data_IF_087040253043
#
_entry.id   IF_087040253043
#
_cell.length_a   1.000
_cell.length_b   1.000
_cell.length_c   1.000
_cell.angle_alpha   90.00
_cell.angle_beta   90.00
_cell.angle_gamma   90.00
#
_symmetry.space_group_name_H-M   'P 1'
#
loop_
_entity.id
_entity.type
_entity.pdbx_description
1 polymer ?
#
# COMPACT_ATOMS: atom_id res chain seq x y z
N UNK A 1 -28.28 -20.83 14.65
CA UNK A 1 -28.33 -20.26 13.68
C UNK A 1 -26.80 -20.21 12.84
N UNK A 2 -26.76 -21.34 11.21
CA UNK A 2 -25.21 -21.52 11.15
C UNK A 2 -24.78 -20.09 11.04
N UNK A 3 -23.33 -20.04 11.08
CA UNK A 3 -22.76 -18.88 11.19
C UNK A 3 -22.61 -18.08 9.50
N UNK A 4 -23.05 -18.86 8.85
CA UNK A 4 -23.42 -18.23 7.24
C UNK A 4 -24.86 -17.60 7.30
N UNK A 5 -25.95 -18.39 7.77
CA UNK A 5 -26.77 -17.15 8.27
C UNK A 5 -26.84 -16.05 8.77
N UNK A 6 -26.09 -16.15 10.03
CA UNK A 6 -25.60 -15.01 10.39
C UNK A 6 -24.79 -13.82 9.37
N UNK A 7 -23.92 -14.55 8.89
CA UNK A 7 -22.84 -13.74 8.29
C UNK A 7 -23.63 -12.69 7.00
N UNK A 8 -24.46 -13.99 6.48
CA UNK A 8 -25.49 -12.95 5.60
C UNK A 8 -26.46 -12.20 5.95
N UNK A 9 -26.84 -12.28 7.21
CA UNK A 9 -27.76 -11.26 7.92
C UNK A 9 -27.40 -9.84 7.90
N UNK A 10 -26.02 -10.18 8.60
CA UNK A 10 -24.86 -8.76 8.94
C UNK A 10 -24.74 -8.26 7.97
N UNK A 11 -24.60 -8.29 6.43
CA UNK A 11 -24.16 -8.37 5.22
C UNK A 11 -25.57 -7.76 4.80
N UNK A 12 -26.58 -8.25 4.55
CA UNK A 12 -27.51 -7.84 4.02
C UNK A 12 -28.08 -6.55 4.73
N UNK A 13 -28.08 -6.58 6.43
CA UNK A 13 -28.35 -5.08 7.18
C UNK A 13 -27.33 -3.49 6.64
N UNK A 14 -26.32 -4.46 6.54
CA UNK A 14 -24.86 -3.29 6.19
C UNK A 14 -25.53 -2.50 5.12
N UNK A 15 -25.95 -3.56 3.97
CA UNK A 15 -26.05 -2.50 2.51
C UNK A 15 -27.19 -2.25 2.73
N UNK A 16 -28.29 -2.60 3.23
CA UNK A 16 -29.67 -2.33 3.85
C UNK A 16 -29.81 -1.00 4.12
N UNK A 17 -28.25 -0.75 5.11
CA UNK A 17 -28.28 0.86 5.78
C UNK A 17 -27.68 1.62 5.19
N UNK A 18 -26.64 1.45 3.95
CA UNK A 18 -26.39 1.73 3.02
C UNK A 18 -27.16 2.82 2.21
N UNK A 19 -27.92 1.69 1.81
CA UNK A 19 -28.62 2.10 0.66
C UNK A 19 -29.70 2.98 0.98
N UNK A 20 -29.96 3.19 2.28
CA UNK A 20 -31.31 3.80 3.33
C UNK A 20 -30.46 5.48 3.44
N UNK A 21 -28.68 5.45 3.79
CA UNK A 21 -28.14 6.66 3.81
C UNK A 21 -27.68 7.72 2.45
N UNK A 22 -27.80 6.68 1.40
CA UNK A 22 -27.69 7.12 -0.08
C UNK A 22 -29.41 7.75 -0.32
N UNK A 23 -30.73 7.28 -0.04
CA UNK A 23 -31.47 7.76 -0.18
C UNK A 23 -32.37 9.06 0.44
N UNK A 24 -32.05 9.04 1.99
CA UNK A 24 -32.41 10.19 3.23
C UNK A 24 -31.59 10.97 3.33
N UNK A 25 -30.42 10.17 3.51
CA UNK A 25 -29.23 11.28 4.36
C UNK A 25 -28.36 11.99 3.19
N UNK A 26 -28.78 13.63 3.17
CA UNK A 26 -28.01 14.83 2.08
C UNK A 26 -26.70 14.52 2.67
N UNK A 27 -25.92 14.81 1.60
CA UNK A 27 -24.07 15.15 2.06
C UNK A 27 -23.87 16.90 2.78
N UNK A 28 -23.08 16.88 3.60
CA UNK A 28 -22.57 17.62 4.53
C UNK A 28 -21.67 18.65 3.08
N UNK A 29 -22.03 19.54 2.58
CA UNK A 29 -21.05 20.48 2.00
C UNK A 29 -19.51 21.04 3.03
N UNK A 30 -18.34 20.84 2.57
CA UNK A 30 -17.53 22.04 3.20
C UNK A 30 -16.82 22.46 2.39
N UNK A 31 -15.74 23.46 2.57
CA UNK A 31 -14.39 23.99 1.39
C UNK A 31 -13.25 23.39 2.03
N UNK A 32 -12.47 22.93 1.31
CA UNK A 32 -11.26 22.41 1.75
C UNK A 32 -10.45 23.93 1.07
N UNK A 33 -9.32 24.37 1.82
CA UNK A 33 -9.44 25.56 1.22
C UNK A 33 -7.08 25.10 1.20
N UNK A 34 -6.79 25.37 -0.46
CA UNK A 34 -5.72 25.01 -0.53
C UNK A 34 -4.74 26.13 -0.87
N UNK A 35 -3.65 26.60 -0.05
CA UNK A 35 -2.77 28.13 -0.21
C UNK A 35 -1.94 27.51 -1.78
N UNK A 36 -2.01 28.92 -2.22
CA UNK A 36 -1.09 28.55 -3.44
C UNK A 36 0.09 29.74 -3.55
N UNK A 37 1.18 29.20 -3.65
CA UNK A 37 2.16 30.38 -3.95
C UNK A 37 2.26 30.71 -5.60
N UNK A 38 1.57 32.13 -5.86
CA UNK A 38 1.43 32.73 -6.94
C UNK A 38 2.49 33.46 -7.61
N UNK A 39 2.94 33.51 -8.84
CA UNK A 39 3.76 34.53 -9.13
C UNK A 39 2.97 35.03 -10.79
N UNK A 40 4.03 36.23 -10.70
CA UNK A 40 3.21 37.16 -11.87
C UNK A 40 4.28 36.83 -12.94
N UNK A 41 3.92 36.67 -14.41
CA UNK A 41 4.70 36.32 -15.47
C UNK A 41 4.78 37.87 -16.14
N UNK A 42 5.40 38.27 -17.06
CA UNK A 42 6.49 39.29 -17.65
C UNK A 42 4.95 40.32 -18.27
N UNK A 43 3.66 39.32 -18.46
CA UNK A 43 2.69 40.00 -19.03
C UNK A 43 1.59 40.47 -17.80
N UNK A 44 1.91 40.19 -16.78
CA UNK A 44 1.14 40.43 -15.63
C UNK A 44 0.08 39.31 -15.57
N UNK A 45 0.00 38.23 -16.08
CA UNK A 45 -0.51 37.52 -15.71
C UNK A 45 -0.71 36.24 -14.20
N UNK A 46 -0.92 35.73 -13.24
CA UNK A 46 -1.01 35.52 -12.29
C UNK A 46 -0.87 33.69 -12.62
N UNK A 47 0.31 32.92 -12.01
CA UNK A 47 0.24 31.89 -12.51
C UNK A 47 1.03 31.16 -11.40
N UNK A 48 0.36 29.58 -11.10
CA UNK A 48 1.23 28.81 -9.91
C UNK A 48 2.00 27.86 -10.47
N UNK A 49 3.12 27.52 -9.70
CA UNK A 49 3.14 25.61 -10.51
C UNK A 49 2.99 24.42 -10.20
N UNK A 50 2.05 23.80 -10.72
CA UNK A 50 1.89 22.48 -10.86
C UNK A 50 2.25 21.30 -11.39
N UNK A 51 2.92 20.26 -10.51
CA UNK A 51 3.55 19.39 -11.19
C UNK A 51 4.70 19.72 -12.62
N UNK A 52 5.43 21.01 -12.25
CA UNK A 52 6.77 21.69 -13.04
C UNK A 52 5.54 22.16 -14.16
N UNK A 53 4.82 22.32 -14.29
CA UNK A 53 3.91 23.19 -15.22
C UNK A 53 3.37 24.29 -14.91
N UNK A 54 3.00 25.74 -15.01
CA UNK A 54 3.08 26.89 -14.83
C UNK A 54 1.28 26.94 -14.99
N UNK A 55 0.20 26.68 -14.68
CA UNK A 55 -1.16 26.76 -14.35
C UNK A 55 -1.74 28.52 -14.05
N UNK A 56 -2.17 29.11 -15.06
CA UNK A 56 -2.43 30.73 -15.05
C UNK A 56 -3.98 30.49 -14.62
N UNK A 57 -4.16 31.51 -13.51
CA UNK A 57 -5.34 31.78 -12.84
C UNK A 57 -5.75 33.26 -12.99
N UNK A 58 -7.09 33.45 -12.83
CA UNK A 58 -7.49 34.35 -12.21
C UNK A 58 -8.63 34.50 -11.35
N UNK A 59 -8.22 35.06 -9.39
CA UNK A 59 -8.59 34.74 -8.66
C UNK A 59 -9.61 36.29 -8.32
N UNK A 60 -10.68 35.92 -8.10
CA UNK A 60 -11.96 36.85 -7.53
C UNK A 60 -11.84 36.88 -5.79
N UNK A 61 -12.19 37.97 -5.60
CA UNK A 61 -12.16 38.40 -3.90
C UNK A 61 -12.37 36.80 -3.01
N UNK A 62 -12.20 36.28 -1.95
CA UNK A 62 -12.26 35.57 -1.43
C UNK A 62 -14.23 35.69 -1.01
N UNK A 63 -14.10 36.68 -0.25
CA UNK A 63 -15.27 37.81 -0.12
C UNK A 63 -16.78 38.09 -1.14
N UNK A 64 -16.42 37.50 -2.30
CA UNK A 64 -17.23 37.48 -3.40
C UNK A 64 -17.44 35.98 -4.12
N UNK A 65 -16.44 35.05 -3.77
CA UNK A 65 -16.68 33.32 -3.45
C UNK A 65 -18.05 32.91 -3.05
N UNK A 66 -18.62 32.14 -4.17
CA UNK A 66 -19.58 31.16 -3.61
C UNK A 66 -18.94 30.11 -2.35
N UNK A 67 -18.12 29.65 -2.86
CA UNK A 67 -17.26 29.07 -2.06
C UNK A 67 -16.53 29.56 -1.10
N UNK A 68 -17.22 30.42 -0.40
CA UNK A 68 -16.24 31.05 0.77
C UNK A 68 -16.68 30.47 1.44
N UNK A 69 -15.61 30.08 3.01
CA UNK A 69 -16.57 28.96 3.88
C UNK A 69 -17.35 29.40 4.91
N UNK A 70 -17.67 30.78 5.26
CA UNK A 70 -18.67 31.59 6.15
C UNK A 70 -19.85 31.02 5.51
N UNK A 71 -19.68 31.37 4.50
CA UNK A 71 -21.03 31.39 3.50
C UNK A 71 -21.47 30.17 2.98
N UNK A 72 -20.60 29.26 3.02
CA UNK A 72 -21.14 27.88 2.68
C UNK A 72 -21.40 26.94 4.18
N UNK A 73 -20.76 27.58 5.18
CA UNK A 73 -21.32 26.92 6.58
C UNK A 73 -22.60 26.77 7.20
N UNK A 74 -23.11 28.50 6.59
CA UNK A 74 -24.26 28.73 6.49
C UNK A 74 -25.51 28.40 5.79
N UNK A 75 -24.95 27.94 4.87
CA UNK A 75 -26.00 27.31 3.56
C UNK A 75 -26.73 26.23 3.63
N UNK A 76 -25.50 25.61 3.95
CA UNK A 76 -25.69 23.82 4.02
C UNK A 76 -26.11 23.42 2.42
N UNK A 77 -26.18 23.93 1.57
CA UNK A 77 -27.01 24.12 0.69
C UNK A 77 -25.38 23.39 -1.04
N UNK A 78 -26.01 22.61 -1.61
CA UNK A 78 -24.99 22.03 -2.99
C UNK A 78 -24.47 23.41 -3.41
N UNK A 79 -22.98 23.56 -3.99
CA UNK A 79 -22.65 25.11 -4.33
C UNK A 79 -22.73 24.75 -5.99
N UNK A 80 -23.21 25.78 -6.49
CA UNK A 80 -22.78 25.57 -8.50
C UNK A 80 -21.52 25.70 -8.83
N UNK A 81 -20.83 26.05 -7.65
CA UNK A 81 -19.07 25.72 -8.50
C UNK A 81 -18.43 24.94 -7.65
N UNK A 82 -17.37 24.08 -8.14
CA UNK A 82 -17.39 23.00 -7.17
C UNK A 82 -15.06 23.33 -7.08
N UNK A 83 -15.01 24.27 -7.78
CA UNK A 83 -13.43 24.81 -7.53
C UNK A 83 -13.37 25.99 -7.96
N UNK A 84 -12.34 27.06 -7.54
CA UNK A 84 -12.42 28.75 -7.46
C UNK A 84 -11.51 29.18 -6.99
N UNK A 85 -10.98 30.16 -7.87
CA UNK A 85 -9.52 30.47 -7.25
C UNK A 85 -9.79 31.75 -6.63
N UNK A 86 -9.11 32.09 -5.37
CA UNK A 86 -9.30 33.42 -4.62
C UNK A 86 -8.85 33.95 -4.19
N UNK A 87 -8.56 35.21 -3.84
CA UNK A 87 -7.86 35.93 -2.98
C UNK A 87 -8.06 36.64 -2.15
N UNK A 88 -6.71 36.79 -0.71
CA UNK A 88 -7.78 37.25 0.55
C UNK A 88 -6.42 38.12 1.01
N UNK A 89 -6.61 39.39 1.53
CA UNK A 89 -5.81 40.63 2.37
C UNK A 89 -6.16 39.68 3.95
N UNK A 90 -4.94 39.74 4.24
CA UNK A 90 -4.98 39.46 5.54
C UNK A 90 -3.30 40.13 6.52
N UNK A 91 -3.74 40.79 7.28
CA UNK A 91 -2.78 41.20 8.36
C UNK A 91 -1.67 40.33 9.18
N UNK A 92 -0.75 39.98 8.23
CA UNK A 92 0.24 39.21 9.51
C UNK A 92 1.76 40.24 9.70
N UNK A 93 1.60 39.86 10.68
CA UNK A 93 3.23 40.91 11.67
C UNK A 93 2.93 42.38 11.38
N UNK A 94 1.91 43.16 11.22
CA UNK A 94 0.99 44.13 11.00
C UNK A 94 1.59 44.63 9.47
N UNK A 95 2.02 44.19 8.12
CA UNK A 95 1.89 44.24 7.50
C UNK A 95 0.99 43.42 6.21
N UNK A 96 0.49 43.91 5.76
CA UNK A 96 -1.20 43.34 4.87
C UNK A 96 -0.40 42.57 3.58
N UNK A 97 -0.61 41.45 3.97
CA UNK A 97 -0.31 40.36 2.29
C UNK A 97 -1.68 40.16 1.76
N UNK A 98 -1.27 40.18 0.49
CA UNK A 98 -2.21 39.29 -0.77
C UNK A 98 -2.34 37.58 -0.60
N UNK A 99 -2.98 36.80 0.33
CA UNK A 99 -2.78 35.48 -0.09
C UNK A 99 -3.92 34.57 -1.02
N UNK A 100 -3.16 34.19 -1.61
CA UNK A 100 -3.72 33.35 -2.54
C UNK A 100 -4.59 31.56 -2.35
N UNK A 101 -5.67 31.42 -2.82
CA UNK A 101 -6.30 29.99 -2.48
C UNK A 101 -7.07 30.05 -3.68
N UNK A 102 -6.94 28.15 -3.81
CA UNK A 102 -7.73 27.20 -4.21
C UNK A 102 -8.55 26.73 -3.77
N UNK A 103 -9.88 27.42 -3.76
CA UNK A 103 -11.00 26.74 -2.59
C UNK A 103 -11.65 25.29 -3.50
N UNK A 104 -11.71 24.28 -2.88
CA UNK A 104 -12.59 23.32 -3.28
C UNK A 104 -13.42 22.51 -2.26
N UNK A 105 -15.00 22.53 -3.17
CA UNK A 105 -16.12 22.12 -2.70
C UNK A 105 -15.87 20.71 -2.39
N UNK A 106 -16.33 19.94 -1.15
CA UNK A 106 -15.99 18.62 -0.65
C UNK A 106 -16.98 18.24 -0.01
N UNK A 107 -17.33 17.07 0.03
CA UNK A 107 -18.77 16.49 0.71
C UNK A 107 -18.55 15.49 1.76
N UNK A 108 -19.26 15.05 2.66
CA UNK A 108 -19.32 13.77 3.34
C UNK A 108 -20.37 13.42 3.93
N UNK A 109 -20.54 12.51 4.21
CA UNK A 109 -22.46 11.65 5.12
C UNK A 109 -21.91 11.77 6.23
N UNK A 110 -21.09 12.75 7.25
CA UNK A 110 -21.15 12.50 8.48
C UNK A 110 -20.39 11.10 9.31
N UNK A 111 -20.78 10.82 9.98
CA UNK A 111 -20.41 9.31 10.37
C UNK A 111 -20.75 8.53 9.63
N UNK A 112 -21.77 8.49 8.70
CA UNK A 112 -22.08 6.95 7.64
C UNK A 112 -20.57 7.56 6.24
N UNK A 113 -20.24 8.22 6.39
CA UNK A 113 -19.08 8.27 5.33
C UNK A 113 -17.91 6.90 6.11
N UNK A 114 -17.63 6.89 6.97
CA UNK A 114 -17.10 5.30 7.35
C UNK A 114 -17.87 4.15 7.31
N UNK A 115 -19.02 4.17 7.03
CA UNK A 115 -19.69 3.00 7.10
C UNK A 115 -18.93 2.06 5.53
N UNK A 116 -18.30 2.31 4.75
CA UNK A 116 -17.94 1.43 3.18
C UNK A 116 -16.57 0.69 3.83
N UNK A 117 -16.01 1.46 4.87
CA UNK A 117 -14.26 0.88 5.42
C UNK A 117 -15.04 0.36 6.86
N UNK A 118 -16.26 0.58 7.48
CA UNK A 118 -16.59 -0.40 8.47
C UNK A 118 -17.22 -1.90 7.85
N UNK A 119 -17.72 -1.94 7.04
CA UNK A 119 -18.34 -2.55 6.57
C UNK A 119 -17.28 -4.00 5.86
N UNK A 120 -15.93 -3.08 5.15
CA UNK A 120 -15.14 -3.88 4.64
C UNK A 120 -14.37 -4.91 5.64
N UNK A 121 -14.00 -3.95 6.72
CA UNK A 121 -13.32 -4.40 7.81
C UNK A 121 -14.12 -5.37 8.82
N UNK A 122 -15.64 -5.36 9.04
CA UNK A 122 -16.29 -6.01 10.15
C UNK A 122 -16.55 -7.38 9.13
N UNK A 123 -16.64 -7.44 7.92
CA UNK A 123 -16.86 -8.51 6.82
C UNK A 123 -15.39 -9.40 7.05
N UNK A 124 -14.21 -8.99 6.63
CA UNK A 124 -13.08 -9.54 6.40
C UNK A 124 -13.20 -10.26 8.28
N UNK A 125 -13.02 -9.62 9.61
CA UNK A 125 -13.23 -9.97 10.59
C UNK A 125 -14.04 -11.34 10.50
N UNK A 126 -15.24 -11.39 9.95
CA UNK A 126 -16.35 -12.56 10.34
C UNK A 126 -16.18 -13.43 9.23
N UNK A 127 -15.67 -13.24 7.85
CA UNK A 127 -15.72 -14.12 6.71
C UNK A 127 -14.20 -15.04 6.66
N UNK A 128 -13.01 -14.23 7.12
CA UNK A 128 -11.51 -14.43 7.31
C UNK A 128 -11.86 -14.31 5.90
N UNK A 129 -12.48 -13.61 4.25
CA UNK A 129 -12.21 -13.65 3.00
C UNK A 129 -11.99 -11.91 2.90
N UNK A 130 -10.93 -11.60 2.56
CA UNK A 130 -10.71 -10.52 1.79
C UNK A 130 -11.59 -9.69 0.74
N UNK A 131 -11.56 -10.65 -0.67
CA UNK A 131 -12.21 -10.22 -1.34
C UNK A 131 -13.69 -10.11 -1.65
N UNK A 132 -14.44 -10.98 -0.82
CA UNK A 132 -15.88 -10.37 -0.41
C UNK A 132 -15.78 -9.78 0.21
N UNK A 133 -15.03 -9.13 1.12
CA UNK A 133 -14.92 -8.06 2.57
C UNK A 133 -14.66 -6.99 1.31
N UNK A 134 -14.32 -6.26 1.06
CA UNK A 134 -13.79 -5.32 0.10
C UNK A 134 -14.89 -4.88 -0.87
N UNK A 135 -15.35 -6.00 -1.89
CA UNK A 135 -16.64 -5.95 -2.57
C UNK A 135 -17.87 -5.20 -1.37
N UNK A 136 -17.69 -5.97 -0.62
CA UNK A 136 -18.63 -6.00 0.21
C UNK A 136 -18.71 -3.89 0.84
N UNK A 137 -17.80 -3.92 1.13
CA UNK A 137 -17.45 -2.24 1.03
C UNK A 137 -17.52 -1.47 0.31
N UNK A 138 -17.17 -1.76 -0.95
CA UNK A 138 -17.63 -1.30 -2.38
C UNK A 138 -18.53 -1.26 -2.76
N UNK A 139 -19.50 -1.92 -2.36
CA UNK A 139 -20.82 -2.02 -2.99
C UNK A 139 -21.82 -1.03 -1.79
N UNK A 140 -21.41 -1.15 -0.52
CA UNK A 140 -22.03 -0.51 0.53
C UNK A 140 -21.73 1.38 -0.28
N UNK A 141 -20.34 1.10 -0.31
CA UNK A 141 -20.04 3.06 -0.53
C UNK A 141 -20.70 3.63 -1.90
N UNK A 142 -21.15 2.51 -3.02
CA UNK A 142 -21.36 3.11 -4.48
C UNK A 142 -23.22 3.19 -4.05
N UNK A 143 -23.94 2.63 -2.79
CA UNK A 143 -24.92 2.65 -2.49
C UNK A 143 -25.18 3.98 -1.98
N UNK A 144 -24.37 4.39 -0.79
CA UNK A 144 -24.04 5.74 -0.28
C UNK A 144 -24.68 7.16 -1.93
N UNK A 145 -23.06 6.57 -2.70
CA UNK A 145 -23.39 7.49 -3.83
C UNK A 145 -24.41 7.52 -4.96
N UNK A 146 -24.78 6.63 -4.61
CA UNK A 146 -26.52 6.15 -5.53
C UNK A 146 -26.11 5.73 -6.80
N UNK A 147 -24.49 4.85 -7.22
CA UNK A 147 -24.32 4.39 -8.03
C UNK A 147 -24.50 3.14 -8.27
N UNK A 148 -26.03 2.18 -8.67
CA UNK A 148 -26.26 1.17 -9.03
C UNK A 148 -25.42 0.40 -10.30
N UNK A 149 -24.96 0.89 -11.00
CA UNK A 149 -24.34 0.44 -11.95
C UNK A 149 -22.63 0.63 -11.18
N UNK A 150 -22.14 -0.94 -10.95
CA UNK A 150 -21.21 -1.15 -9.78
C UNK A 150 -19.78 -1.45 -10.82
N UNK A 151 -20.19 -2.01 -11.88
CA UNK A 151 -19.26 -2.14 -13.03
C UNK A 151 -18.90 -0.98 -13.92
N UNK A 152 -19.63 -0.07 -14.44
CA UNK A 152 -19.49 0.94 -15.31
C UNK A 152 -19.20 2.60 -14.05
N UNK A 153 -19.81 2.48 -13.14
CA UNK A 153 -19.26 3.94 -12.44
C UNK A 153 -18.76 3.62 -11.33
N UNK A 154 -18.45 2.53 -10.93
CA UNK A 154 -17.29 1.97 -9.71
C UNK A 154 -16.23 1.43 -10.40
N UNK A 155 -16.31 0.40 -10.41
CA UNK A 155 -15.59 -0.43 -11.35
C UNK A 155 -14.48 -0.36 -12.18
N UNK A 156 -14.91 -0.09 -13.00
CA UNK A 156 -13.35 0.13 -14.67
C UNK A 156 -13.64 2.00 -14.54
N UNK A 157 -13.97 3.09 -13.81
CA UNK A 157 -13.36 3.92 -13.39
C UNK A 157 -11.99 4.13 -12.86
N UNK A 158 -12.36 3.00 -11.71
CA UNK A 158 -11.46 2.81 -10.60
C UNK A 158 -10.05 2.21 -11.19
N UNK A 159 -10.43 1.00 -12.25
CA UNK A 159 -9.15 0.33 -12.82
C UNK A 159 -8.63 0.96 -13.87
N UNK A 160 -9.45 1.82 -14.79
CA UNK A 160 -8.99 2.73 -15.51
C UNK A 160 -8.25 4.02 -15.80
N UNK A 161 -7.07 4.36 -14.34
CA UNK A 161 -6.41 4.78 -13.89
C UNK A 161 -4.67 4.49 -14.16
N UNK A 162 -3.99 5.42 -14.11
CA UNK A 162 -2.54 5.16 -14.11
C UNK A 162 -2.42 4.63 -12.74
N UNK A 163 -2.95 4.93 -11.36
CA UNK A 163 -2.35 3.88 -10.69
C UNK A 163 -2.84 2.58 -10.41
N UNK A 164 -3.63 2.33 -10.69
CA UNK A 164 -4.12 0.40 -11.33
C UNK A 164 -3.39 0.06 -12.07
N UNK A 165 -3.13 0.75 -13.55
CA UNK A 165 -2.16 0.71 -14.52
C UNK A 165 -1.01 -0.15 -13.97
N UNK A 166 -0.02 0.42 -13.12
CA UNK A 166 0.96 0.80 -12.49
C UNK A 166 1.03 -0.53 -11.53
N UNK A 167 -0.15 -0.75 -10.71
CA UNK A 167 -0.54 -1.52 -9.64
C UNK A 167 -0.11 -3.15 -10.24
N UNK A 168 -1.04 -2.92 -11.46
CA UNK A 168 -1.16 -4.54 -12.33
C UNK A 168 0.28 -4.50 -13.15
N UNK A 169 1.32 -3.88 -13.57
CA UNK A 169 2.52 -4.19 -13.81
C UNK A 169 3.22 -4.21 -13.00
N UNK A 170 3.35 -3.44 -12.30
CA UNK A 170 4.55 -3.57 -11.06
C UNK A 170 4.36 -5.41 -10.16
N UNK A 171 3.11 -5.49 -10.02
CA UNK A 171 3.19 -6.36 -8.62
C UNK A 171 2.73 -7.76 -9.84
N UNK A 172 1.63 -8.04 -10.99
CA UNK A 172 1.41 -9.05 -11.53
C UNK A 172 2.18 -9.75 -12.48
N UNK A 173 3.12 -8.35 -12.88
CA UNK A 173 3.94 -8.68 -14.34
C UNK A 173 5.27 -8.40 -13.97
N UNK A 174 5.81 -8.02 -13.48
CA UNK A 174 7.16 -7.87 -13.23
C UNK A 174 7.70 -8.42 -11.79
N UNK A 175 7.06 -8.41 -10.86
CA UNK A 175 7.02 -9.08 -9.28
C UNK A 175 7.16 -10.59 -9.81
N UNK A 176 5.35 -10.31 -10.26
CA UNK A 176 5.09 -12.30 -10.31
C UNK A 176 5.92 -13.24 -11.17
N UNK A 177 6.53 -12.07 -12.49
CA UNK A 177 7.28 -12.81 -13.44
C UNK A 177 9.07 -12.99 -12.93
N UNK A 178 9.28 -12.25 -12.40
CA UNK A 178 10.31 -12.38 -11.30
C UNK A 178 10.73 -13.41 -10.59
N UNK A 179 9.52 -13.42 -9.41
CA UNK A 179 9.31 -14.71 -8.78
C UNK A 179 8.64 -15.89 -9.57
N UNK A 180 8.25 -16.40 -10.78
CA UNK A 180 8.33 -17.26 -11.10
C UNK A 180 9.63 -17.69 -11.97
N UNK A 181 10.34 -16.72 -12.82
CA UNK A 181 11.52 -17.03 -13.05
C UNK A 181 12.63 -17.35 -12.06
N UNK A 182 12.30 -16.97 -10.52
CA UNK A 182 13.51 -17.57 -9.69
C UNK A 182 13.38 -18.80 -9.29
N UNK A 183 11.96 -18.96 -9.38
CA UNK A 183 11.50 -20.25 -8.85
C UNK A 183 11.53 -21.62 -10.10
N UNK A 184 11.77 -21.32 -11.44
CA UNK A 184 11.81 -21.83 -12.06
C UNK A 184 12.79 -22.04 -12.71
N UNK A 185 13.94 -21.68 -12.36
CA UNK A 185 15.57 -21.51 -11.92
C UNK A 185 16.27 -22.22 -11.09
N UNK A 186 15.26 -21.99 -10.22
CA UNK A 186 15.80 -22.67 -8.92
C UNK A 186 16.39 -21.98 -8.24
N UNK A 187 16.82 -20.84 -8.59
CA UNK A 187 18.04 -19.46 -7.86
C UNK A 187 17.50 -19.17 -6.91
N UNK A 188 16.31 -18.94 -6.49
CA UNK A 188 15.84 -19.20 -5.02
C UNK A 188 15.76 -20.06 -4.08
N UNK A 189 15.79 -21.63 -4.34
CA UNK A 189 16.29 -22.34 -3.47
C UNK A 189 17.69 -22.70 -3.68
N UNK A 190 18.40 -22.67 -4.55
CA UNK A 190 20.65 -22.34 -4.62
C UNK A 190 20.67 -21.41 -3.39
N UNK A 191 19.96 -19.83 -3.63
CA UNK A 191 19.63 -18.54 -2.79
C UNK A 191 19.40 -19.37 -1.14
N UNK A 192 18.49 -20.39 -1.38
CA UNK A 192 18.31 -20.40 0.14
C UNK A 192 19.37 -21.46 0.87
N UNK A 193 19.90 -22.81 -0.59
CA UNK A 193 20.91 -23.79 0.18
C UNK A 193 22.04 -22.79 0.49
N UNK A 194 22.22 -22.16 0.12
CA UNK A 194 23.60 -21.16 0.75
C UNK A 194 23.51 -20.83 1.72
N UNK A 195 22.69 -19.88 2.18
CA UNK A 195 22.56 -18.95 3.02
C UNK A 195 22.42 -20.21 4.36
N UNK A 196 21.85 -21.15 4.15
CA UNK A 196 21.69 -21.95 4.64
C UNK A 196 22.86 -22.53 4.94
N UNK A 197 23.72 -23.49 4.52
CA UNK A 197 24.97 -23.59 4.62
C UNK A 197 25.96 -22.61 5.12
N UNK A 198 25.89 -21.31 4.20
CA UNK A 198 26.81 -20.51 4.96
C UNK A 198 26.65 -19.69 6.68
N UNK A 199 25.17 -19.25 7.49
CA UNK A 199 24.51 -18.33 7.83
C UNK A 199 23.92 -19.39 9.10
N UNK A 200 22.89 -20.37 8.58
CA UNK A 200 22.57 -20.55 9.43
C UNK A 200 22.86 -22.30 10.31
N UNK A 201 22.76 -22.39 11.70
CA UNK A 201 23.60 -22.92 12.29
C UNK A 201 22.33 -23.27 13.87
N UNK A 202 20.88 -22.88 13.13
CA UNK A 202 20.06 -23.47 14.33
C UNK A 202 19.02 -22.29 13.80
N UNK A 203 17.62 -22.68 14.39
CA UNK A 203 16.61 -21.54 14.39
C UNK A 203 17.16 -20.13 14.79
N UNK A 204 17.57 -19.66 15.32
CA UNK A 204 17.95 -18.49 16.05
C UNK A 204 18.69 -18.03 14.72
N UNK A 205 19.40 -18.17 14.09
CA UNK A 205 19.85 -17.84 12.86
C UNK A 205 18.95 -17.74 11.77
N UNK A 206 18.29 -19.20 11.64
CA UNK A 206 17.34 -19.03 10.62
C UNK A 206 16.47 -17.72 10.99
N UNK A 207 16.05 -17.38 11.50
CA UNK A 207 14.74 -15.92 12.07
C UNK A 207 16.09 -14.46 12.00
N UNK A 208 16.94 -14.95 12.39
CA UNK A 208 17.70 -13.41 12.29
C UNK A 208 18.29 -13.47 10.46
N UNK A 209 18.34 -14.23 9.77
CA UNK A 209 18.21 -14.34 7.77
C UNK A 209 17.16 -13.83 7.83
N UNK A 210 15.96 -14.52 8.16
CA UNK A 210 14.41 -13.53 8.01
C UNK A 210 14.26 -12.66 7.94
N UNK A 211 14.45 -11.98 9.73
CA UNK A 211 14.93 -10.55 9.90
C UNK A 211 15.74 -9.41 9.05
N UNK A 212 16.66 -10.06 8.49
CA UNK A 212 17.78 -9.19 7.85
C UNK A 212 17.02 -9.21 6.76
N UNK A 213 16.71 -10.09 6.06
CA UNK A 213 16.40 -9.89 4.99
C UNK A 213 15.08 -9.30 4.68
N UNK A 214 13.92 -9.29 5.72
CA UNK A 214 12.75 -7.80 5.74
C UNK A 214 13.28 -6.78 5.66
N UNK A 215 14.52 -6.44 6.42
CA UNK A 215 15.39 -5.03 6.52
C UNK A 215 15.36 -4.74 4.97
N UNK A 216 16.49 -5.72 4.25
CA UNK A 216 17.12 -5.44 3.16
C UNK A 216 16.35 -4.81 1.82
N UNK A 217 15.11 -6.08 2.03
CA UNK A 217 14.22 -5.92 0.96
C UNK A 217 12.58 -4.45 1.61
N UNK A 218 13.45 -3.42 1.56
CA UNK A 218 12.46 -2.40 2.22
C UNK A 218 11.59 -1.63 1.58
N UNK A 219 11.08 -2.35 0.02
CA UNK A 219 11.04 -1.67 -1.29
C UNK A 219 9.20 -1.73 -1.23
N UNK A 220 8.73 -2.34 -0.51
CA UNK A 220 7.23 -2.11 -0.24
C UNK A 220 6.44 -3.71 0.82
N UNK A 221 5.79 -3.05 1.59
CA UNK A 221 5.48 -3.97 2.91
C UNK A 221 5.02 -5.34 1.91
N UNK A 222 4.11 -5.52 0.62
CA UNK A 222 3.54 -6.63 0.05
C UNK A 222 4.76 -7.45 -0.67
N UNK A 223 5.86 -6.47 -1.10
CA UNK A 223 6.83 -7.59 -2.07
C UNK A 223 7.58 -8.00 -1.25
N UNK A 224 8.49 -6.94 -0.43
CA UNK A 224 9.14 -7.68 0.89
C UNK A 224 8.70 -9.07 1.09
N UNK A 225 6.79 -8.90 1.90
CA UNK A 225 6.79 -10.02 2.60
C UNK A 225 6.97 -11.84 1.62
N UNK A 226 6.59 -11.32 0.81
CA UNK A 226 6.32 -12.66 -0.39
C UNK A 226 7.71 -13.06 -0.70
N UNK A 227 8.67 -11.97 -1.35
CA UNK A 227 9.68 -12.40 -1.46
C UNK A 227 10.50 -12.83 -0.49
N UNK A 228 10.69 -12.33 0.96
CA UNK A 228 11.40 -12.77 2.37
C UNK A 228 10.53 -14.14 2.62
N UNK A 229 8.92 -14.30 2.51
CA UNK A 229 8.49 -15.34 3.51
C UNK A 229 9.17 -16.43 1.90
N UNK A 230 9.01 -16.48 0.65
CA UNK A 230 8.86 -17.61 0.27
C UNK A 230 10.48 -18.34 -0.24
N UNK A 231 11.32 -17.13 -0.34
CA UNK A 231 12.73 -17.11 -0.20
C UNK A 231 13.50 -18.06 1.48
N UNK A 232 12.74 -17.93 2.52
CA UNK A 232 13.19 -17.89 3.94
C UNK A 232 12.59 -19.41 4.26
N UNK A 233 11.16 -19.45 3.74
CA UNK A 233 10.41 -20.61 3.98
C UNK A 233 11.11 -22.00 4.37
N UNK A 234 11.89 -22.46 3.40
CA UNK A 234 12.37 -23.58 3.17
C UNK A 234 13.60 -23.82 4.30
N UNK A 235 13.59 -22.66 4.49
CA UNK A 235 15.30 -22.60 5.42
C UNK A 235 14.62 -22.75 6.66
N UNK A 236 13.30 -21.91 6.69
CA UNK A 236 12.46 -22.03 8.64
C UNK A 236 12.09 -23.65 8.90
N UNK A 237 11.55 -24.26 7.41
CA UNK A 237 11.09 -25.30 7.74
C UNK A 237 12.06 -26.37 7.97
N UNK A 238 12.90 -26.19 7.94
CA UNK A 238 14.48 -27.36 8.18
C UNK A 238 14.50 -27.25 9.78
N UNK A 239 14.20 -25.82 9.68
CA UNK A 239 14.73 -25.37 11.41
C UNK A 239 13.60 -25.29 12.95
N UNK A 240 12.73 -26.35 12.09
CA UNK A 240 11.55 -25.85 12.84
C UNK A 240 10.93 -25.23 13.59
N UNK A 241 10.41 -24.09 12.50
CA UNK A 241 10.62 -22.77 12.74
C UNK A 241 8.99 -22.69 12.27
N UNK A 242 7.75 -22.44 12.83
CA UNK A 242 6.77 -22.45 13.05
C UNK A 242 6.23 -21.09 11.39
N UNK A 243 5.15 -21.37 10.82
CA UNK A 243 4.93 -20.49 9.61
C UNK A 243 4.23 -19.33 10.48
N UNK A 244 3.44 -19.36 11.62
CA UNK A 244 3.24 -18.16 12.36
C UNK A 244 4.06 -16.87 12.71
N UNK A 245 5.18 -17.85 13.50
CA UNK A 245 6.55 -16.96 13.95
C UNK A 245 7.23 -16.47 12.59
N UNK A 246 7.36 -17.48 11.91
CA UNK A 246 8.42 -16.58 10.47
C UNK A 246 7.40 -15.30 9.40
N UNK A 247 6.04 -15.70 9.69
CA UNK A 247 5.06 -14.76 9.37
C UNK A 247 5.23 -13.15 10.09
N UNK A 248 4.81 -13.83 11.44
CA UNK A 248 4.85 -12.33 12.10
C UNK A 248 6.33 -11.80 11.98
N UNK A 249 7.61 -12.30 11.56
CA UNK A 249 9.18 -11.79 11.72
C UNK A 249 9.27 -10.84 10.15
N UNK A 250 8.81 -11.78 9.17
CA UNK A 250 8.70 -11.57 8.11
C UNK A 250 7.48 -10.13 7.59
N UNK A 251 6.46 -10.07 8.04
CA UNK A 251 5.37 -8.93 7.77
C UNK A 251 6.04 -7.82 8.86
N UNK A 252 6.38 -7.93 10.03
CA UNK A 252 6.60 -7.01 11.24
C UNK A 252 8.37 -6.35 10.49
N UNK A 253 8.86 -6.72 9.78
CA UNK A 253 10.20 -6.04 9.15
C UNK A 253 9.76 -5.69 7.78
N UNK A 254 8.78 -6.13 6.74
CA UNK A 254 8.71 -5.25 5.49
C UNK A 254 7.58 -4.06 6.01
N UNK A 255 6.69 -4.20 6.30
CA UNK A 255 5.58 -2.80 6.42
C UNK A 255 6.04 -1.69 7.20
N UNK A 256 6.81 -2.23 8.40
CA UNK A 256 7.15 -1.08 9.42
C UNK A 256 8.61 -0.93 8.80
N UNK A 257 9.31 -1.22 8.22
CA UNK A 257 10.93 -0.80 7.64
C UNK A 257 10.25 -0.11 6.66
N UNK A 258 9.67 -0.32 5.66
CA UNK A 258 9.39 0.46 4.35
C UNK A 258 8.48 1.96 4.92
N UNK A 259 7.85 1.86 5.67
CA UNK A 259 6.95 3.35 6.30
C UNK A 259 8.16 4.52 6.84
N UNK A 260 9.21 3.69 7.26
CA UNK A 260 10.70 4.43 8.35
C UNK A 260 11.67 4.73 7.30
N UNK A 261 12.14 4.26 5.75
CA UNK A 261 12.89 4.70 4.83
C UNK A 261 12.57 5.46 3.90
N UNK A 262 13.63 5.99 3.60
CA UNK A 262 13.64 6.94 2.44
C UNK A 262 12.91 6.36 0.90
N UNK A 263 13.97 5.21 0.57
CA UNK A 263 14.28 4.69 -0.59
C UNK A 263 13.04 4.11 -1.15
N UNK A 264 11.85 4.26 -1.05
CA UNK A 264 10.72 3.48 -1.23
C UNK A 264 9.51 4.09 -1.68
N UNK A 265 8.39 3.14 -2.10
CA UNK A 265 6.95 4.45 -2.75
C UNK A 265 6.47 5.10 -1.58
N UNK A 266 6.59 4.81 -0.19
CA UNK A 266 5.96 5.10 1.17
C UNK A 266 6.04 6.35 1.20
N UNK A 267 6.92 7.52 1.48
CA UNK A 267 7.43 8.59 1.15
C UNK A 267 6.32 9.20 -0.02
N UNK A 268 7.08 8.96 -0.79
CA UNK A 268 5.98 9.84 -2.16
C UNK A 268 4.11 9.37 -1.82
N UNK A 269 3.74 7.91 -1.30
CA UNK A 269 2.63 7.76 -0.86
C UNK A 269 1.56 8.56 0.30
N UNK A 270 2.47 8.75 1.30
CA UNK A 270 2.00 9.52 2.47
C UNK A 270 1.72 10.98 2.45
N UNK A 271 3.20 11.43 1.95
CA UNK A 271 2.99 13.12 1.17
C UNK A 271 1.61 13.49 0.96
N UNK A 272 0.94 12.80 -0.32
CA UNK A 272 -0.31 12.81 -0.88
C UNK A 272 -1.22 13.06 -0.15
N UNK A 273 -0.95 12.34 1.28
CA UNK A 273 -2.02 12.22 2.27
C UNK A 273 -2.35 13.50 3.69
N UNK A 274 -0.67 13.65 3.74
CA UNK A 274 -0.31 15.07 4.99
C UNK A 274 -0.71 16.21 4.67
N UNK A 275 -0.97 16.67 2.83
CA UNK A 275 -2.04 17.48 2.62
C UNK A 275 -2.50 17.83 3.86
N UNK A 276 -2.65 19.26 4.31
CA UNK A 276 -3.21 20.18 5.01
C UNK A 276 -3.41 21.63 4.85
N UNK A 277 -4.49 21.78 3.98
CA UNK A 277 -5.25 23.40 3.76
C UNK A 277 -4.45 24.02 4.67
N UNK A 278 -3.71 25.59 4.55
CA UNK A 278 -3.30 26.63 4.88
C UNK A 278 -2.47 26.14 6.24
N UNK A 279 -1.51 24.83 6.24
CA UNK A 279 -0.53 24.84 6.65
C UNK A 279 0.76 24.73 6.51
N UNK A 280 1.09 25.90 6.35
CA UNK A 280 2.51 26.45 5.58
C UNK A 280 3.85 25.60 5.84
N UNK A 281 3.83 25.12 7.09
CA UNK A 281 5.23 23.88 6.34
C UNK A 281 4.87 22.44 5.81
N UNK A 282 3.61 22.69 5.43
CA UNK A 282 3.17 21.31 4.77
C UNK A 282 3.16 21.64 3.25
N UNK A 283 3.52 22.73 2.63
CA UNK A 283 2.83 24.06 1.45
C UNK A 283 3.21 23.03 0.17
N UNK A 284 4.42 22.43 0.31
CA UNK A 284 4.98 21.36 -0.97
C UNK A 284 5.27 20.41 -0.33
N UNK A 285 5.48 20.03 -1.77
CA UNK A 285 5.87 18.29 -1.71
C UNK A 285 7.31 17.93 -0.99
N UNK A 286 7.69 18.76 -1.26
CA UNK A 286 9.71 18.56 -0.83
C UNK A 286 9.12 19.07 1.00
N UNK A 287 8.49 19.56 1.71
CA UNK A 287 8.15 20.30 2.65
C UNK A 287 7.49 19.10 3.66
N UNK A 288 6.55 18.24 2.99
CA UNK A 288 5.95 16.89 3.07
C UNK A 288 6.71 15.98 3.04
N UNK A 289 7.22 15.95 2.84
CA UNK A 289 8.83 14.58 2.66
C UNK A 289 9.70 14.91 4.06
N UNK A 290 9.96 16.24 4.06
CA UNK A 290 10.69 16.19 4.76
C UNK A 290 10.21 16.22 6.26
N UNK A 291 8.72 16.82 6.54
CA UNK A 291 7.75 16.21 8.06
C UNK A 291 7.59 15.14 7.88
N UNK A 292 7.43 14.05 6.93
CA UNK A 292 7.43 12.65 7.14
C UNK A 292 8.52 12.20 7.63
N UNK A 293 9.84 12.28 7.55
CA UNK A 293 11.01 11.86 7.88
C UNK A 293 11.28 12.53 9.39
N UNK A 294 10.36 14.08 9.81
CA UNK A 294 10.50 14.38 10.79
C UNK A 294 10.02 13.31 11.83
N UNK A 295 8.95 12.63 11.16
CA UNK A 295 7.68 11.98 12.18
C UNK A 295 8.28 10.57 12.64
N UNK A 296 9.44 9.94 11.63
CA UNK A 296 9.78 8.49 11.77
C UNK A 296 10.19 8.11 13.20
N UNK A 297 11.07 9.13 13.73
CA UNK A 297 10.87 8.86 15.34
C UNK A 297 9.92 8.68 16.04
N UNK A 298 8.94 9.38 15.80
CA UNK A 298 7.66 9.09 16.70
C UNK A 298 6.57 7.64 16.11
N UNK A 299 7.25 7.20 15.01
CA UNK A 299 6.62 6.23 14.44
C UNK A 299 6.99 4.78 15.36
N UNK A 300 6.11 5.07 16.71
CA UNK A 300 6.59 3.96 18.08
C UNK A 300 6.26 2.60 17.10
N UNK A 301 4.79 2.20 16.82
CA UNK A 301 4.29 0.96 16.27
C UNK A 301 5.68 0.69 14.97
N UNK A 302 6.14 0.68 14.36
CA UNK A 302 7.37 0.72 13.45
C UNK A 302 8.35 0.20 14.24
N UNK A 303 8.94 0.95 15.23
CA UNK A 303 10.04 1.05 15.94
C UNK A 303 9.82 -0.33 16.56
N UNK A 304 8.85 -0.35 17.35
CA UNK A 304 9.03 -1.82 18.57
C UNK A 304 8.49 -2.60 17.46
N UNK A 305 7.56 -2.87 16.50
CA UNK A 305 7.57 -4.12 15.28
C UNK A 305 9.09 -4.66 15.46
N UNK A 306 9.94 -4.04 14.28
CA UNK A 306 11.48 -4.14 14.09
C UNK A 306 12.12 -4.51 15.29
N UNK A 307 12.35 -3.84 16.37
CA UNK A 307 13.11 -4.17 17.45
C UNK A 307 12.30 -5.59 18.90
N UNK A 308 11.13 -5.65 18.47
CA UNK A 308 10.29 -6.54 18.94
C UNK A 308 10.63 -7.67 17.90
N UNK A 309 10.31 -8.35 16.55
CA UNK A 309 10.87 -8.90 16.27
C UNK A 309 12.65 -9.49 16.12
N UNK A 310 13.41 -8.64 15.75
CA UNK A 310 14.74 -8.84 16.51
C UNK A 310 15.12 -9.42 17.22
N UNK A 311 14.00 -8.83 19.01
CA UNK A 311 14.67 -9.44 19.91
C UNK A 311 13.98 -11.14 19.64
N UNK A 312 12.97 -11.23 19.36
CA UNK A 312 12.28 -12.74 18.88
C UNK A 312 13.44 -13.54 18.15
N UNK A 313 13.74 -13.00 16.93
CA UNK A 313 14.48 -13.91 16.20
C UNK A 313 15.97 -14.13 17.03
N UNK A 314 16.39 -13.19 18.26
CA UNK A 314 17.61 -13.53 18.53
C UNK A 314 17.37 -14.92 20.13
N UNK A 315 15.84 -15.23 20.08
CA UNK A 315 15.08 -15.93 21.22
C UNK A 315 15.06 -14.96 22.36
N UNK A 316 15.13 -13.93 22.44
CA UNK A 316 14.58 -12.95 23.79
C UNK A 316 14.10 -12.50 23.97
N UNK A 317 12.77 -12.79 23.12
CA UNK A 317 11.43 -11.86 23.08
C UNK A 317 11.22 -11.36 24.67
N UNK A 318 10.81 -9.96 24.86
CA UNK A 318 10.01 -8.94 25.65
C UNK A 318 8.92 -9.26 26.36
N UNK A 319 8.12 -9.85 25.27
CA UNK A 319 6.92 -10.24 25.23
C UNK A 319 6.57 -11.35 24.52
N UNK A 320 5.73 -12.40 25.03
CA UNK A 320 5.36 -13.71 24.09
C UNK A 320 3.92 -13.89 23.94
N UNK A 321 3.17 -13.72 23.00
CA UNK A 321 1.45 -13.86 22.94
C UNK A 321 1.13 -15.51 23.57
N UNK A 322 0.20 -15.69 23.82
CA UNK A 322 -0.38 -16.82 23.65
C UNK A 322 -0.30 -17.97 22.39
N UNK A 323 -0.82 -17.71 21.37
CA UNK A 323 -0.84 -17.84 20.14
C UNK A 323 0.43 -18.36 19.76
N UNK A 324 1.35 -17.06 19.47
CA UNK A 324 2.42 -17.03 19.22
C UNK A 324 3.77 -18.09 20.01
N UNK A 325 3.30 -18.18 21.12
CA UNK A 325 4.34 -19.17 22.23
C UNK A 325 3.86 -20.65 22.04
N UNK A 326 2.48 -20.44 21.96
CA UNK A 326 1.67 -22.64 21.34
C UNK A 326 2.25 -22.81 20.39
N UNK A 327 2.24 -21.97 19.02
CA UNK A 327 2.34 -22.09 17.49
C UNK A 327 4.82 -22.60 18.13
N UNK A 328 5.01 -21.62 18.68
CA UNK A 328 6.00 -21.61 18.26
C UNK A 328 6.69 -23.35 19.57
N UNK A 329 5.89 -23.73 20.63
CA UNK A 329 6.19 -25.03 21.56
C UNK A 329 5.85 -25.67 20.87
N UNK A 330 4.63 -25.55 20.06
CA UNK A 330 4.19 -27.05 18.51
C UNK A 330 5.35 -27.27 17.96
N UNK A 331 5.36 -26.45 17.24
CA UNK A 331 6.51 -26.67 15.94
C UNK A 331 7.85 -27.48 16.54
N UNK A 332 8.34 -26.49 17.53
CA UNK A 332 9.44 -27.05 18.26
C UNK A 332 9.52 -28.64 18.90
N UNK A 333 8.12 -28.74 19.61
CA UNK A 333 7.60 -30.17 20.34
C UNK A 333 7.77 -31.19 19.32
N UNK A 334 6.97 -31.04 18.20
CA UNK A 334 6.47 -31.84 17.02
C UNK A 334 6.67 -31.58 15.51
N UNK A 335 7.59 -30.70 15.24
CA UNK A 335 8.08 -30.00 14.03
C UNK A 335 6.72 -30.20 13.30
N UNK A 336 5.16 -29.92 13.78
CA UNK A 336 4.04 -29.42 13.10
C UNK A 336 4.45 -27.65 12.38
N UNK A 337 4.86 -27.36 11.80
CA UNK A 337 4.77 -26.10 11.39
C UNK A 337 3.53 -25.19 11.52
N UNK A 338 2.53 -25.60 10.82
CA UNK A 338 0.97 -25.30 10.98
C UNK A 338 0.15 -25.59 12.06
N UNK A 339 -0.49 -24.52 12.24
CA UNK A 339 -1.79 -24.83 13.53
C UNK A 339 -2.74 -26.21 12.46
N UNK A 340 -3.62 -27.18 12.97
CA UNK A 340 -4.53 -27.91 12.69
C UNK A 340 -5.60 -26.92 11.58
N UNK A 341 -6.10 -27.43 10.47
CA UNK A 341 -6.83 -26.65 9.73
C UNK A 341 -6.22 -25.28 9.16
N UNK A 342 -5.26 -24.81 9.34
CA UNK A 342 -4.48 -24.18 8.77
C UNK A 342 -4.73 -23.70 6.83
N UNK A 343 -4.70 -22.84 6.56
CA UNK A 343 -4.72 -22.57 4.79
C UNK A 343 -4.04 -21.85 4.74
N UNK A 344 -2.61 -22.31 4.22
CA UNK A 344 -1.80 -20.93 3.78
C UNK A 344 -2.53 -19.87 2.81
N UNK A 345 -2.23 -18.80 2.60
CA UNK A 345 -2.94 -17.90 1.32
C UNK A 345 -1.97 -17.87 0.40
N UNK A 346 -0.65 -18.69 0.37
CA UNK A 346 0.41 -19.14 -0.32
C UNK A 346 0.11 -19.44 -1.47
N UNK A 347 -0.05 -18.82 -3.12
CA UNK A 347 -0.44 -19.93 -4.03
C UNK A 347 0.69 -21.42 -4.17
N UNK A 348 -0.10 -22.72 -4.41
CA UNK A 348 1.43 -23.79 -4.51
C UNK A 348 2.34 -23.52 -5.57
N UNK A 349 2.01 -22.54 -6.63
CA UNK A 349 2.80 -22.83 -7.27
C UNK A 349 4.22 -21.81 -7.51
N UNK A 350 3.85 -21.05 -6.23
CA UNK A 350 4.85 -20.26 -6.14
C UNK A 350 6.18 -20.97 -4.96
N UNK A 351 5.57 -22.09 -4.30
CA UNK A 351 6.24 -23.19 -3.17
C UNK A 351 6.73 -24.81 -4.56
N UNK A 352 6.56 -24.93 -5.36
CA UNK A 352 7.20 -25.71 -6.26
C UNK A 352 7.75 -25.51 -7.37
N UNK A 353 9.25 -25.73 -6.92
CA UNK A 353 10.38 -25.26 -8.19
C UNK A 353 10.33 -26.36 -9.39
N UNK A 354 9.83 -26.68 -9.87
CA UNK A 354 9.66 -27.32 -11.25
C UNK A 354 11.10 -26.58 -12.09
N UNK A 355 12.59 -27.20 -11.93
CA UNK A 355 13.57 -26.87 -12.66
C UNK A 355 13.37 -27.87 -13.03
N UNK A 356 14.00 -27.57 -15.04
CA UNK A 356 13.77 -28.28 -15.69
C UNK A 356 15.03 -29.07 -16.15
N UNK A 357 14.62 -30.52 -16.62
CA UNK A 357 15.98 -31.58 -17.04
C UNK A 357 17.19 -31.06 -17.64
N UNK A 358 18.48 -31.08 -16.63
CA UNK A 358 19.62 -30.76 -17.32
C UNK A 358 20.06 -29.05 -16.62
N UNK A 359 19.43 -28.53 -16.29
CA UNK A 359 19.41 -27.30 -15.86
C UNK A 359 19.79 -26.99 -14.08
N UNK A 360 21.37 -26.34 -14.23
CA UNK A 360 22.17 -26.43 -12.58
C UNK A 360 21.83 -24.94 -12.29
N UNK A 361 21.00 -24.57 -11.14
CA UNK A 361 20.70 -23.51 -10.24
C UNK A 361 21.82 -23.22 -9.73
N UNK A 362 22.10 -21.61 -10.02
CA UNK A 362 23.29 -21.25 -9.60
C UNK A 362 22.47 -19.51 -8.87
N UNK A 363 23.01 -19.80 -7.44
CA UNK A 363 23.34 -18.39 -6.58
C UNK A 363 23.12 -17.07 -7.01
N UNK A 364 24.05 -17.16 -8.41
CA UNK A 364 24.36 -15.49 -8.90
C UNK A 364 23.14 -14.66 -9.37
N UNK A 365 22.37 -15.69 -9.69
CA UNK A 365 20.62 -15.69 -10.82
C UNK A 365 20.04 -15.35 -9.57
N UNK A 366 20.09 -15.69 -8.18
CA UNK A 366 19.20 -14.26 -7.49
C UNK A 366 19.94 -13.53 -7.34
N UNK A 367 21.57 -13.19 -6.57
CA UNK A 367 21.89 -12.02 -5.59
C UNK A 367 22.29 -11.03 -7.01
N UNK A 368 22.48 -11.22 -8.75
CA UNK A 368 22.50 -10.23 -9.64
C UNK A 368 21.43 -9.54 -9.68
N UNK A 369 20.21 -9.92 -9.92
CA UNK A 369 19.08 -9.63 -10.47
C UNK A 369 18.28 -8.79 -9.03
N UNK A 370 18.41 -9.04 -8.22
CA UNK A 370 18.11 -8.52 -6.95
C UNK A 370 19.17 -7.13 -6.43
N UNK A 371 20.80 -7.42 -6.62
CA UNK A 371 21.40 -6.39 -6.58
C UNK A 371 21.09 -5.12 -7.44
N UNK A 372 20.53 -5.48 -8.79
CA UNK A 372 20.48 -4.47 -9.70
C UNK A 372 19.39 -3.65 -9.30
N UNK A 373 18.12 -4.65 -8.98
CA UNK A 373 16.81 -3.98 -7.76
C UNK A 373 17.18 -2.85 -7.20
N UNK A 374 18.24 -3.53 -6.22
CA UNK A 374 18.54 -2.21 -5.02
C UNK A 374 19.05 -1.35 -5.36
N UNK A 375 20.28 -1.45 -6.45
CA UNK A 375 20.89 -0.30 -7.18
C UNK A 375 20.11 0.71 -7.39
N UNK A 376 19.20 0.32 -8.85
CA UNK A 376 18.50 0.83 -9.31
C UNK A 376 17.49 1.78 -8.76
N UNK A 377 16.87 1.06 -7.51
CA UNK A 377 16.10 1.70 -6.91
C UNK A 377 16.62 2.57 -5.82
N UNK A 378 17.87 2.79 -5.37
CA UNK A 378 18.51 3.92 -4.56
C UNK A 378 19.25 5.03 -5.49
N UNK A 379 19.83 4.22 -6.77
CA UNK A 379 20.20 5.39 -7.45
C UNK A 379 19.37 6.31 -8.11
N UNK A 380 18.01 5.68 -8.62
CA UNK A 380 16.74 6.63 -8.87
C UNK A 380 16.11 7.14 -8.03
N UNK A 381 16.54 6.92 -6.47
CA UNK A 381 16.10 8.07 -5.77
C UNK A 381 16.99 9.36 -5.29
N UNK A 382 18.17 9.11 -5.21
CA UNK A 382 19.70 9.49 -5.12
C UNK A 382 19.28 10.92 -6.42
N UNK A 383 19.12 10.61 -7.50
CA UNK A 383 19.13 11.53 -8.89
C UNK A 383 18.02 11.95 -8.63
N UNK A 384 16.92 11.23 -8.86
CA UNK A 384 15.33 11.39 -9.14
C UNK A 384 14.70 12.10 -7.91
N UNK A 385 14.84 12.44 -6.92
CA UNK A 385 14.37 12.41 -5.36
C UNK A 385 12.85 11.25 -5.27
N UNK A 386 12.80 10.31 -5.97
CA UNK A 386 12.10 9.32 -5.99
C UNK A 386 12.46 7.90 -6.74
N UNK A 387 11.99 6.76 -5.95
CA UNK A 387 12.75 5.64 -6.69
C UNK A 387 11.75 5.58 -7.82
N UNK A 388 12.26 4.84 -8.56
CA UNK A 388 12.20 4.39 -9.75
C UNK A 388 11.54 2.55 -9.83
N UNK A 389 10.46 2.18 -8.94
CA UNK A 389 10.78 0.69 -8.64
C UNK A 389 10.27 0.22 -10.08
N UNK A 390 9.75 0.48 -11.22
CA UNK A 390 9.11 -0.41 -12.22
C UNK A 390 10.37 -0.81 -12.70
N UNK A 391 11.08 0.38 -13.22
CA UNK A 391 12.78 0.16 -13.93
C UNK A 391 13.43 -0.71 -12.92
N UNK A 392 13.53 -0.57 -11.36
CA UNK A 392 14.13 -1.36 -10.79
C UNK A 392 13.96 -2.97 -10.83
N UNK A 393 12.50 -3.32 -10.91
CA UNK A 393 11.84 -4.56 -11.24
C UNK A 393 12.01 -5.10 -12.57
N UNK A 394 11.53 -4.18 -13.84
CA UNK A 394 12.04 -4.85 -14.82
C UNK A 394 13.15 -4.80 -15.74
N UNK A 395 14.59 -4.69 -14.95
CA UNK A 395 15.72 -4.55 -15.43
C UNK A 395 16.14 -5.95 -14.31
N UNK A 396 15.81 -6.09 -13.31
CA UNK A 396 15.74 -7.58 -12.55
C UNK A 396 15.12 -8.45 -13.38
N UNK A 397 14.01 -8.46 -13.62
CA UNK A 397 13.91 -9.34 -14.42
C UNK A 397 14.08 -10.24 -15.74
N UNK A 398 14.90 -9.04 -16.72
CA UNK A 398 15.39 -9.34 -17.61
C UNK A 398 16.95 -9.57 -17.40
N UNK A 399 17.57 -9.11 -16.55
CA UNK A 399 18.51 -9.55 -15.83
C UNK A 399 18.45 -11.38 -15.82
N UNK A 400 17.33 -11.17 -14.75
CA UNK A 400 17.25 -13.24 -14.12
C UNK A 400 17.02 -13.66 -15.40
N UNK A 401 15.64 -13.17 -16.55
CA UNK A 401 15.74 -13.93 -17.52
C UNK A 401 16.45 -14.16 -18.50
N UNK A 402 17.40 -13.43 -18.95
CA UNK A 402 19.15 -13.13 -20.01
C UNK A 402 19.54 -14.37 -19.16
N UNK A 403 20.34 -13.84 -17.96
CA UNK A 403 21.20 -15.19 -17.28
C UNK A 403 20.39 -16.54 -17.82
N UNK A 404 19.14 -16.86 -17.19
CA UNK A 404 18.46 -18.12 -17.39
C UNK A 404 18.40 -18.56 -18.98
N UNK A 405 18.36 -17.84 -19.93
CA UNK A 405 18.45 -18.16 -21.27
C UNK A 405 20.07 -18.92 -21.74
N UNK A 406 20.71 -17.56 -21.23
CA UNK A 406 22.49 -18.08 -21.51
C UNK A 406 22.89 -19.12 -20.83
N UNK A 407 22.41 -19.91 -19.49
CA UNK A 407 22.32 -20.69 -19.12
C UNK A 407 21.68 -21.72 -20.15
N UNK A 408 21.62 -21.94 -20.92
CA UNK A 408 20.98 -22.83 -21.98
C UNK A 408 19.30 -23.14 -21.08
N UNK A 409 18.73 -22.55 -20.83
CA UNK A 409 17.54 -22.47 -20.44
C UNK A 409 16.18 -22.28 -21.67
N UNK A 410 15.33 -23.10 -22.25
CA UNK A 410 14.50 -23.32 -22.80
C UNK A 410 13.79 -21.97 -22.81
N UNK A 411 13.30 -21.03 -23.78
CA UNK A 411 12.33 -20.03 -24.05
C UNK A 411 11.20 -20.18 -23.41
N UNK A 412 10.53 -21.93 -23.64
CA UNK A 412 9.26 -22.02 -22.96
C UNK A 412 9.20 -22.03 -21.91
N UNK A 413 10.43 -22.87 -21.16
CA UNK A 413 10.18 -23.02 -20.06
C UNK A 413 10.27 -21.98 -18.84
N UNK A 414 11.19 -21.03 -19.82
CA UNK A 414 11.20 -19.34 -18.85
C UNK A 414 10.00 -18.96 -18.98
N UNK A 415 9.02 -18.99 -20.49
CA UNK A 415 7.68 -18.29 -20.31
C UNK A 415 6.61 -19.01 -19.30
N UNK A 416 6.88 -20.65 -19.18
CA UNK A 416 6.06 -21.42 -18.15
C UNK A 416 6.55 -20.59 -16.43
N UNK A 417 7.19 -20.51 -16.64
CA UNK A 417 7.85 -20.11 -15.26
C UNK A 417 7.24 -18.77 -14.79
N UNK A 418 7.40 -18.01 -15.75
CA UNK A 418 7.09 -16.50 -15.80
C UNK A 418 5.45 -16.05 -15.85
N UNK A 419 4.59 -17.41 -16.34
CA UNK A 419 3.21 -17.83 -16.33
C UNK A 419 2.89 -17.95 -14.60
N UNK A 420 3.51 -19.37 -14.19
CA UNK A 420 3.10 -19.51 -13.02
C UNK A 420 3.72 -18.43 -12.04
N UNK A 421 4.28 -17.56 -11.99
CA UNK A 421 4.65 -16.47 -11.19
C UNK A 421 3.42 -15.61 -11.15
N UNK A 422 3.33 -15.00 -12.35
CA UNK A 422 2.09 -14.25 -12.13
C UNK A 422 0.60 -15.05 -11.60
N UNK A 423 0.52 -15.96 -12.17
CA UNK A 423 -0.82 -16.87 -11.46
C UNK A 423 -0.81 -17.08 -9.81
N UNK A 424 0.82 -17.54 -9.38
CA UNK A 424 1.27 -17.07 -7.98
C UNK A 424 0.55 -15.81 -7.33
N UNK A 425 0.38 -14.43 -8.03
CA UNK A 425 0.43 -13.22 -7.35
C UNK A 425 -1.15 -12.52 -7.97
N UNK A 426 -1.53 -13.18 -8.83
CA UNK A 426 -3.63 -12.63 -9.40
C UNK A 426 -4.11 -12.14 -8.06
N UNK A 427 -3.99 -13.72 -7.01
CA UNK A 427 -5.54 -12.84 -6.10
C UNK A 427 -4.60 -11.58 -5.01
N UNK A 428 -3.50 -11.35 -4.75
CA UNK A 428 -3.11 -10.22 -4.17
C UNK A 428 -3.25 -8.93 -5.01
N UNK A 429 -2.88 -9.22 -6.44
CA UNK A 429 -3.35 -8.27 -7.31
C UNK A 429 -4.97 -7.56 -7.51
N UNK A 430 -5.55 -8.87 -7.36
CA UNK A 430 -6.95 -8.54 -7.13
C UNK A 430 -7.41 -7.53 -5.89
N UNK A 431 -6.92 -8.28 -5.28
CA UNK A 431 -6.96 -7.80 -3.68
C UNK A 431 -6.20 -6.16 -3.29
N UNK A 432 -5.46 -5.73 -4.20
CA UNK A 432 -4.94 -4.41 -4.12
C UNK A 432 -6.21 -3.39 -4.87
N UNK A 433 -6.00 -4.13 -6.15
CA UNK A 433 -7.31 -3.44 -7.04
C UNK A 433 -8.68 -3.13 -6.36
N UNK A 434 -9.75 -3.76 -5.68
CA UNK A 434 -10.27 -3.56 -5.08
C UNK A 434 -9.99 -2.72 -3.55
N UNK A 435 -9.06 -3.03 -2.98
CA UNK A 435 -8.47 -1.70 -1.77
C UNK A 435 -8.02 -0.54 -2.43
N UNK A 436 -7.25 0.04 -3.89
CA UNK A 436 -7.68 1.17 -3.94
C UNK A 436 -9.19 1.40 -4.88
N UNK A 437 -9.93 0.85 -4.92
CA UNK A 437 -11.63 1.38 -5.26
C UNK A 437 -12.25 1.62 -4.60
N UNK A 438 -12.42 0.87 -3.02
CA UNK A 438 -12.50 1.11 -1.99
C UNK A 438 -12.25 2.75 -1.23
N UNK A 439 -10.80 2.62 -1.25
CA UNK A 439 -10.28 3.88 -1.07
C UNK A 439 -10.56 5.07 -1.53
N UNK A 440 -10.71 4.82 -2.92
CA UNK A 440 -11.65 5.61 -3.94
C UNK A 440 -12.96 7.00 -3.51
N UNK A 441 -13.55 5.25 -3.34
CA UNK A 441 -15.04 5.20 -2.98
C UNK A 441 -14.70 5.53 -1.49
N UNK A 442 -13.75 5.81 -0.95
CA UNK A 442 -14.14 6.13 0.90
C UNK A 442 -13.52 7.67 0.90
N UNK A 443 -13.24 8.00 -0.13
CA UNK A 443 -12.19 9.45 -0.43
C UNK A 443 -13.47 10.57 -0.65
N UNK A 444 -14.38 9.87 -2.04
CA UNK A 444 -15.44 10.20 -2.59
C UNK A 444 -16.42 10.59 -1.69
N UNK A 445 -16.62 9.47 -0.13
CA UNK A 445 -18.06 9.94 0.40
C UNK A 445 -17.51 10.71 1.39
N UNK A 446 -16.05 11.35 1.17
CA UNK A 446 -15.74 12.60 2.44
C UNK A 446 -15.36 11.80 3.55
N UNK A 447 -14.94 10.39 4.21
CA UNK A 447 -14.60 9.60 5.33
C UNK A 447 -13.06 10.81 5.51
N UNK A 448 -12.49 10.84 5.27
CA UNK A 448 -11.29 11.69 6.07
C UNK A 448 -11.53 13.22 6.05
N UNK A 449 -12.27 13.89 5.39
CA UNK A 449 -12.77 15.39 5.71
C UNK A 449 -13.57 14.70 7.00
N UNK A 450 -14.76 13.86 7.20
CA UNK A 450 -15.26 14.16 8.56
C UNK A 450 -14.49 13.95 9.41
N UNK A 451 -13.89 12.82 9.26
CA UNK A 451 -12.39 12.56 10.33
C UNK A 451 -11.52 13.78 10.97
N UNK A 452 -11.35 14.38 9.62
CA UNK A 452 -10.37 15.65 10.23
C UNK A 452 -11.44 16.90 10.70
N UNK A 453 -12.63 16.96 10.78
CA UNK A 453 -13.65 17.53 11.68
C UNK A 453 -13.93 17.89 12.78
N UNK A 454 -13.95 15.78 13.29
CA UNK A 454 -14.07 15.53 14.49
C UNK A 454 -12.62 15.53 15.14
N UNK A 455 -11.43 15.51 14.88
CA UNK A 455 -10.39 15.12 15.26
C UNK A 455 -9.52 16.77 15.57
N UNK A 456 -10.19 17.91 14.77
CA UNK A 456 -9.73 19.36 14.57
C UNK A 456 -10.29 20.01 15.67
N UNK A 457 -11.40 19.69 16.51
CA UNK A 457 -11.69 20.34 17.67
C UNK A 457 -11.11 19.94 18.68
#
# INVERSE_FOLDING_TARGET
MTSGIRNFIIFAVALGASWLVGLYVPPTWTVEQVTLDVNTDADGKMYYIYKKTPVYIEPVSILESELNPDKMHSSGAEPTVFEEFVSSIEVRNGQTETLYYQLLAKRHWGYWSLLPALVAVILCWLTKEPVTSLLGGIVSGALILGRYDLTGEVLIPSLATTSAASVLLLYLWLLGGLMGVWSRTGAAQAFAEFMTIRFVRGPKSAKLVAWMLGVIFFQGGTISTVLVGTTVKPIADKENISHEELAYIVDSTASPIASQLAFNAWPGYVQAFIFVSGVSFLATEADRIAFFFQSVPFCFYAIFAVLGTFLLSIEKPLFLGKQLGAAIERSRSTGQLDAEGAEPLSAKELESSNIPNGYTPHVIEFFLPLGALIAIAIGTFIYGGSPNVQWAFGIALLLAAGMALAKGMSLKDLLSGFQDGIKGVVLGSVILLLAMTIGGLSKEIGGGIFLVEQLGH
#
